data_IF_473779339486
#
_entry.id   IF_473779339486
#
_cell.length_a   1.000
_cell.length_b   1.000
_cell.length_c   1.000
_cell.angle_alpha   90.00
_cell.angle_beta   90.00
_cell.angle_gamma   90.00
#
_symmetry.space_group_name_H-M   'P 1'
#
loop_
_entity.id
_entity.type
_entity.pdbx_description
1 polymer ?
#
# COMPACT_ATOMS: atom_id res chain seq x y z
N UNK A 1 20.42 -7.59 -38.39
CA UNK A 1 19.53 -6.42 -37.42
C UNK A 1 18.80 -7.62 -36.43
N UNK A 2 18.27 -9.03 -37.22
CA UNK A 2 17.42 -9.67 -35.75
C UNK A 2 18.75 -10.14 -34.66
N UNK A 3 19.78 -10.97 -35.08
CA UNK A 3 20.44 -11.37 -34.65
C UNK A 3 20.79 -10.15 -33.44
N UNK A 4 21.27 -9.06 -33.29
CA UNK A 4 21.95 -7.73 -33.18
C UNK A 4 20.43 -7.17 -32.33
N UNK A 5 19.51 -7.78 -31.98
CA UNK A 5 17.90 -7.56 -31.05
C UNK A 5 18.34 -8.64 -30.54
N UNK A 6 18.27 -9.36 -30.72
CA UNK A 6 18.62 -10.49 -29.29
C UNK A 6 19.33 -10.49 -28.51
N UNK A 7 21.07 -10.34 -28.75
CA UNK A 7 22.29 -10.01 -28.19
C UNK A 7 21.54 -8.59 -27.33
N UNK A 8 21.07 -7.73 -27.79
CA UNK A 8 20.16 -6.21 -27.07
C UNK A 8 19.68 -6.77 -25.32
N UNK A 9 18.76 -7.41 -26.11
CA UNK A 9 17.62 -8.33 -25.42
C UNK A 9 18.07 -9.02 -24.21
N UNK A 10 18.98 -9.55 -24.71
CA UNK A 10 19.98 -10.93 -23.25
C UNK A 10 20.73 -9.70 -22.70
N UNK A 11 21.51 -8.92 -23.12
CA UNK A 11 22.10 -8.08 -22.15
C UNK A 11 21.26 -7.16 -21.49
N UNK A 12 20.60 -7.18 -21.41
CA UNK A 12 19.20 -6.40 -20.69
C UNK A 12 19.01 -7.04 -19.35
N UNK A 13 18.14 -7.70 -20.41
CA UNK A 13 17.88 -9.05 -19.10
C UNK A 13 19.08 -9.87 -18.29
N UNK A 14 20.08 -9.57 -18.62
CA UNK A 14 21.69 -9.86 -17.50
C UNK A 14 21.66 -8.88 -17.20
N UNK A 15 22.02 -7.56 -17.71
CA UNK A 15 22.27 -6.46 -16.06
C UNK A 15 21.05 -6.55 -15.06
N UNK A 16 19.79 -6.47 -15.77
CA UNK A 16 18.98 -6.84 -14.40
C UNK A 16 18.76 -7.97 -13.35
N UNK A 17 19.35 -8.94 -13.94
CA UNK A 17 19.57 -10.19 -12.82
C UNK A 17 20.88 -9.24 -12.04
N UNK A 18 21.69 -9.21 -12.48
CA UNK A 18 23.06 -8.76 -11.57
C UNK A 18 22.75 -7.98 -10.96
N UNK A 19 21.60 -6.76 -10.53
CA UNK A 19 20.37 -6.19 -10.03
C UNK A 19 19.65 -6.94 -8.94
N UNK A 20 19.16 -7.06 -9.73
CA UNK A 20 17.77 -8.33 -8.67
C UNK A 20 18.52 -9.02 -7.75
N UNK A 21 19.38 -10.25 -8.22
CA UNK A 21 20.16 -11.31 -7.02
C UNK A 21 20.66 -10.43 -6.14
N UNK A 22 21.48 -10.00 -5.90
CA UNK A 22 21.73 -9.14 -4.48
C UNK A 22 20.97 -8.46 -4.23
N UNK A 23 19.90 -7.69 -4.73
CA UNK A 23 19.19 -7.25 -3.59
C UNK A 23 17.62 -8.42 -3.18
N UNK A 24 17.47 -9.26 -3.73
CA UNK A 24 16.72 -10.09 -3.37
C UNK A 24 17.52 -11.32 -2.36
N UNK A 25 18.68 -11.69 -2.50
CA UNK A 25 19.33 -11.83 -1.42
C UNK A 25 19.22 -11.25 0.17
N UNK A 26 20.09 -9.81 -0.14
CA UNK A 26 19.94 -9.07 1.26
C UNK A 26 18.15 -8.93 1.52
N UNK A 27 17.22 -9.04 0.99
CA UNK A 27 15.73 -8.39 1.34
C UNK A 27 15.76 -9.86 1.93
N UNK A 28 15.77 -10.76 1.18
CA UNK A 28 15.50 -12.17 2.15
C UNK A 28 16.28 -12.46 3.58
N UNK A 29 17.66 -11.52 3.80
CA UNK A 29 17.93 -11.64 5.04
C UNK A 29 17.35 -10.79 5.92
N UNK A 30 16.85 -9.75 5.25
CA UNK A 30 16.44 -8.54 6.18
C UNK A 30 14.94 -8.90 6.32
N UNK A 31 14.24 -10.00 6.06
CA UNK A 31 12.90 -10.32 5.66
C UNK A 31 13.07 -11.08 7.20
N UNK A 32 13.81 -12.42 7.08
CA UNK A 32 13.91 -13.15 8.02
C UNK A 32 13.88 -12.48 10.01
N UNK A 33 14.13 -11.19 9.82
CA UNK A 33 14.71 -10.86 11.33
C UNK A 33 13.18 -9.68 10.83
N UNK A 34 12.56 -9.24 9.76
CA UNK A 34 11.55 -8.27 10.29
C UNK A 34 10.18 -9.04 10.10
N UNK A 35 10.03 -10.24 10.06
CA UNK A 35 8.55 -10.97 10.12
C UNK A 35 8.73 -11.60 10.83
N UNK A 36 7.30 -11.57 11.07
CA UNK A 36 6.54 -11.13 12.43
C UNK A 36 6.60 -12.41 13.67
N UNK A 37 7.13 -12.18 15.00
CA UNK A 37 7.42 -10.81 14.96
C UNK A 37 8.72 -10.39 14.70
N UNK A 38 8.44 -8.79 14.48
CA UNK A 38 9.29 -8.08 13.99
C UNK A 38 10.39 -7.69 14.90
N UNK A 39 11.75 -8.39 14.59
CA UNK A 39 12.85 -7.24 15.68
C UNK A 39 13.78 -6.46 15.32
N UNK A 40 13.72 -6.33 13.79
CA UNK A 40 13.94 -5.05 13.22
C UNK A 40 13.41 -4.49 12.31
N UNK A 41 12.94 -3.41 12.11
CA UNK A 41 11.92 -2.39 11.26
C UNK A 41 12.95 -2.18 10.20
N UNK A 42 12.11 -2.04 8.62
CA UNK A 42 13.01 -1.97 7.77
C UNK A 42 13.50 -0.02 7.27
N UNK A 43 12.08 0.84 7.67
CA UNK A 43 12.66 1.94 7.50
C UNK A 43 12.56 2.62 5.89
N UNK A 44 12.17 4.09 6.06
CA UNK A 44 12.41 5.14 4.88
C UNK A 44 13.34 4.31 3.98
N UNK A 45 14.71 4.07 4.33
CA UNK A 45 16.41 3.38 4.15
C UNK A 45 15.77 2.77 2.74
N UNK A 46 15.01 1.25 3.03
CA UNK A 46 14.89 0.10 2.30
C UNK A 46 13.80 0.79 1.34
N UNK A 47 12.43 1.81 1.86
CA UNK A 47 11.66 1.50 0.62
C UNK A 47 12.47 2.59 -0.12
N UNK A 48 12.71 3.54 -0.01
CA UNK A 48 13.58 4.10 -0.98
C UNK A 48 15.02 3.27 -1.56
N UNK A 49 15.26 2.85 -1.29
CA UNK A 49 16.32 1.67 -2.05
C UNK A 49 15.91 0.65 -2.82
N UNK A 50 14.60 -0.16 -2.20
CA UNK A 50 13.68 -0.83 -3.07
C UNK A 50 13.35 -0.12 -4.56
N UNK A 51 12.51 0.44 -4.06
CA UNK A 51 11.96 1.84 -5.16
C UNK A 51 12.96 1.77 -6.13
N UNK A 52 13.85 2.48 -5.67
CA UNK A 52 15.21 2.86 -6.72
C UNK A 52 15.56 1.43 -7.39
N UNK A 53 16.44 0.70 -7.19
CA UNK A 53 16.54 -0.87 -7.66
C UNK A 53 15.38 -1.47 -8.57
N UNK A 54 14.24 -1.17 -8.23
CA UNK A 54 13.43 -1.81 -9.21
C UNK A 54 12.82 -0.47 -10.64
N UNK A 55 13.35 0.67 -9.97
CA UNK A 55 12.88 1.50 -11.09
C UNK A 55 14.22 1.70 -12.16
N UNK A 56 15.69 1.72 -11.52
CA UNK A 56 16.48 1.72 -12.43
C UNK A 56 16.71 0.65 -13.25
N UNK A 57 16.45 -1.13 -12.65
CA UNK A 57 16.08 -2.55 -13.92
C UNK A 57 15.33 -2.26 -14.42
N UNK A 58 13.95 -1.37 -14.29
CA UNK A 58 13.32 -1.79 -15.19
C UNK A 58 13.32 -0.64 -16.43
N UNK A 59 13.73 0.44 -15.91
CA UNK A 59 14.10 1.87 -17.14
C UNK A 59 15.22 0.87 -18.13
N UNK A 60 16.14 0.42 -17.66
CA UNK A 60 17.58 0.40 -18.16
C UNK A 60 17.07 -0.92 -18.57
N UNK A 61 16.74 -2.56 -18.31
CA UNK A 61 15.93 -3.42 -18.97
C UNK A 61 15.15 -2.72 -20.13
N UNK A 62 14.43 -1.78 -20.16
CA UNK A 62 13.10 -1.76 -20.85
C UNK A 62 11.87 -2.29 -21.12
N UNK A 63 11.52 -2.74 -19.24
CA UNK A 63 10.28 -3.24 -19.53
C UNK A 63 9.72 -2.94 -17.81
N UNK A 64 9.76 -1.27 -18.06
CA UNK A 64 8.97 -0.50 -17.17
C UNK A 64 7.37 -0.96 -17.34
N UNK A 65 6.54 -1.18 -18.30
CA UNK A 65 5.59 -1.51 -18.71
C UNK A 65 5.05 -2.70 -17.76
N UNK A 66 5.99 -3.90 -18.01
CA UNK A 66 5.86 -5.28 -17.19
C UNK A 66 6.21 -5.00 -15.53
N UNK A 67 7.08 -3.96 -15.43
CA UNK A 67 7.22 -3.41 -13.56
C UNK A 67 6.19 -2.71 -13.31
N UNK A 68 5.45 -2.17 -13.58
CA UNK A 68 4.16 -1.23 -13.13
C UNK A 68 3.10 -2.46 -13.28
N UNK A 69 3.01 -3.56 -13.96
CA UNK A 69 2.08 -4.58 -14.10
C UNK A 69 2.08 -5.17 -12.08
N UNK A 70 3.76 -5.66 -12.08
CA UNK A 70 3.87 -6.25 -11.09
C UNK A 70 3.80 -5.52 -9.57
N UNK A 71 3.14 -3.79 -9.65
CA UNK A 71 3.38 -3.30 -8.73
C UNK A 71 1.74 -2.55 -8.38
N UNK A 72 0.77 -3.54 -9.22
CA UNK A 72 -0.17 -3.37 -8.91
C UNK A 72 -1.43 -3.55 -7.70
N UNK A 73 -0.77 -3.61 -6.70
CA UNK A 73 -0.93 -3.73 -5.30
C UNK A 73 -0.97 -2.83 -4.68
N UNK A 74 0.71 -1.67 -4.88
CA UNK A 74 1.11 -0.66 -4.61
C UNK A 74 0.13 0.65 -5.31
N UNK A 75 -0.01 0.52 -6.85
CA UNK A 75 -0.42 1.28 -7.58
C UNK A 75 -2.06 1.78 -6.92
N UNK A 76 -2.21 0.60 -6.87
CA UNK A 76 -3.90 0.75 -6.09
C UNK A 76 -4.02 1.03 -5.02
N UNK A 77 -3.12 1.12 -4.05
CA UNK A 77 -2.70 1.53 -2.62
C UNK A 77 -2.63 3.08 -2.93
N UNK A 78 -1.48 3.51 -3.72
CA UNK A 78 -1.55 4.82 -4.06
C UNK A 78 -2.54 5.54 -4.75
N UNK A 79 -3.60 5.02 -5.41
CA UNK A 79 -4.75 5.55 -6.06
C UNK A 79 -6.00 5.43 -5.21
N UNK A 80 -6.07 4.65 -4.03
CA UNK A 80 -6.38 4.48 -3.16
C UNK A 80 -6.60 5.92 -2.32
N UNK A 81 -5.08 6.10 -1.70
CA UNK A 81 -5.11 7.02 -0.77
C UNK A 81 -4.73 8.01 -1.24
N UNK A 82 -4.90 8.43 -2.84
CA UNK A 82 -4.51 9.54 -3.21
C UNK A 82 -5.41 10.84 -2.40
N UNK A 83 -7.21 10.34 -2.08
CA UNK A 83 -7.60 11.84 -1.63
C UNK A 83 -7.07 12.35 -0.07
N UNK A 84 -6.73 11.35 0.36
CA UNK A 84 -5.91 11.83 1.57
C UNK A 84 -4.39 12.34 1.60
N UNK A 85 -3.85 11.98 0.63
CA UNK A 85 -2.61 12.65 0.31
C UNK A 85 -2.58 14.06 0.03
N UNK A 86 -3.23 13.95 -0.89
CA UNK A 86 -3.74 15.89 -1.63
C UNK A 86 -4.70 16.48 -0.56
N UNK A 87 -5.01 15.87 0.71
CA UNK A 87 -5.25 17.02 1.55
C UNK A 87 -7.16 16.92 0.86
N UNK A 88 -7.67 16.33 -0.07
CA UNK A 88 -8.92 16.24 -0.29
C UNK A 88 -10.13 16.32 0.98
N UNK A 89 -9.40 15.39 1.58
CA UNK A 89 -10.08 14.59 3.45
C UNK A 89 -9.35 14.58 3.88
N UNK A 90 -9.20 14.82 5.02
CA UNK A 90 -8.50 14.80 6.82
C UNK A 90 -7.56 13.45 6.82
N UNK A 91 -6.45 13.62 6.55
CA UNK A 91 -5.59 12.74 6.34
C UNK A 91 -4.58 12.55 8.00
N UNK A 92 -4.58 11.99 8.66
CA UNK A 92 -4.17 11.60 9.96
C UNK A 92 -2.37 10.90 9.83
N UNK A 93 -1.54 11.60 10.50
CA UNK A 93 0.05 11.00 10.93
C UNK A 93 -0.13 9.27 10.41
N UNK A 94 -0.36 8.88 11.33
CA UNK A 94 -0.50 7.20 10.84
C UNK A 94 -1.94 6.88 10.40
N UNK A 95 -1.62 6.41 9.77
CA UNK A 95 -2.81 5.37 8.92
C UNK A 95 -2.74 3.56 8.68
N UNK A 96 -1.70 3.29 9.85
CA UNK A 96 -1.79 1.90 10.07
C UNK A 96 -3.48 1.31 10.71
N UNK A 97 -3.77 0.19 10.78
CA UNK A 97 -4.52 -0.42 11.26
C UNK A 97 -4.36 0.04 13.14
N UNK A 98 -5.20 -0.05 13.62
CA UNK A 98 -5.01 -0.11 15.60
C UNK A 98 -5.10 -1.72 16.20
N UNK A 99 -3.92 -1.71 16.65
CA UNK A 99 -3.92 -3.13 17.81
C UNK A 99 -4.68 -3.11 18.38
N UNK A 100 -6.09 -4.01 19.07
CA UNK A 100 -6.18 -4.67 20.07
C UNK A 100 -5.98 -5.32 20.73
N UNK A 101 -5.31 -4.90 22.20
CA UNK A 101 -4.19 -5.62 23.37
C UNK A 101 -5.40 -6.98 23.32
N UNK A 102 -7.16 -6.76 23.53
CA UNK A 102 -7.73 -7.92 24.42
C UNK A 102 -7.49 -8.85 23.47
N UNK A 103 -7.84 -8.60 22.02
CA UNK A 103 -7.96 -9.65 21.25
C UNK A 103 -7.23 -9.74 20.65
N UNK A 104 -5.72 -9.49 20.41
CA UNK A 104 -4.55 -9.78 19.47
C UNK A 104 -4.60 -9.48 18.26
N UNK A 105 -5.49 -8.41 17.71
CA UNK A 105 -5.82 -8.47 16.49
C UNK A 105 -5.66 -6.74 16.17
N UNK A 106 -4.95 -6.87 14.68
CA UNK A 106 -5.34 -5.64 13.98
C UNK A 106 -6.96 -5.10 13.74
N UNK A 107 -7.32 -4.15 14.10
CA UNK A 107 -8.71 -3.26 13.39
C UNK A 107 -8.72 -1.89 12.83
N UNK A 108 -9.59 -1.87 12.03
CA UNK A 108 -9.38 -0.89 11.17
C UNK A 108 -8.85 0.33 12.05
N UNK A 109 -8.34 1.43 10.96
CA UNK A 109 -8.43 2.60 11.85
C UNK A 109 -9.12 3.53 11.26
N UNK A 110 -9.26 4.60 11.72
CA UNK A 110 -10.50 5.67 11.22
C UNK A 110 -9.87 7.27 11.38
N UNK A 111 -10.28 8.25 11.06
CA UNK A 111 -10.25 9.25 10.79
C UNK A 111 -11.28 9.95 10.63
N UNK A 112 -11.31 10.79 11.95
CA UNK A 112 -12.48 11.61 12.45
C UNK A 112 -12.55 13.34 11.99
N UNK A 113 -13.31 13.95 12.02
CA UNK A 113 -13.53 14.86 11.18
C UNK A 113 -15.15 16.18 11.13
N UNK A 114 -15.22 16.86 11.04
CA UNK A 114 -16.27 18.14 11.55
C UNK A 114 -16.95 17.88 9.52
N UNK A 115 -17.97 17.71 9.31
CA UNK A 115 -18.79 17.30 8.21
C UNK A 115 -18.35 19.13 7.38
N UNK A 116 -18.40 20.13 8.51
CA UNK A 116 -18.18 21.24 7.78
C UNK A 116 -17.18 21.63 6.78
N UNK A 117 -15.78 20.88 7.37
CA UNK A 117 -14.48 21.17 6.91
C UNK A 117 -14.70 20.47 5.50
N UNK A 118 -14.75 19.73 5.38
CA UNK A 118 -14.88 18.87 3.91
C UNK A 118 -15.35 19.26 2.53
N UNK A 119 -14.52 20.31 1.82
CA UNK A 119 -14.63 20.75 0.38
C UNK A 119 -15.65 19.80 -0.63
N UNK A 120 -16.33 20.54 -1.19
CA UNK A 120 -16.76 19.40 -1.95
C UNK A 120 -16.39 18.71 -3.18
N UNK A 121 -15.24 18.42 -3.65
CA UNK A 121 -14.52 17.49 -3.93
C UNK A 121 -14.44 16.60 -3.04
N UNK A 122 -13.84 16.55 -1.72
CA UNK A 122 -13.72 15.64 -0.84
C UNK A 122 -15.50 14.58 -0.30
N UNK A 123 -16.32 15.44 -0.38
CA UNK A 123 -17.37 14.74 -0.24
C UNK A 123 -18.25 14.09 -1.60
N UNK A 124 -17.62 14.75 -2.65
CA UNK A 124 -17.72 13.70 -3.59
C UNK A 124 -16.66 12.61 -3.96
N UNK A 125 -15.77 12.46 -3.42
CA UNK A 125 -15.13 11.04 -3.27
C UNK A 125 -15.19 9.92 -2.43
N UNK A 126 -15.54 10.74 -1.54
CA UNK A 126 -16.42 9.91 -0.49
C UNK A 126 -17.92 9.30 -0.81
N UNK A 127 -18.55 9.97 -1.49
CA UNK A 127 -19.59 9.51 -1.56
C UNK A 127 -19.39 8.23 -2.99
N UNK A 128 -17.96 8.66 -3.69
CA UNK A 128 -18.30 7.35 -4.93
C UNK A 128 -17.30 6.14 -4.03
N UNK A 129 -16.33 6.59 -2.99
CA UNK A 129 -15.99 5.57 -2.50
C UNK A 129 -17.01 4.89 -1.70
N UNK A 130 -17.80 5.42 -1.45
CA UNK A 130 -19.12 4.94 -0.13
C UNK A 130 -19.91 3.68 -1.52
N UNK A 131 -20.05 4.67 -2.34
CA UNK A 131 -21.13 3.80 -3.61
C UNK A 131 -20.22 2.65 -4.24
N UNK A 132 -18.94 2.41 -4.42
CA UNK A 132 -18.21 1.45 -4.61
C UNK A 132 -18.22 0.46 -3.27
N UNK A 133 -18.54 0.81 -2.01
CA UNK A 133 -18.43 -0.11 -1.22
C UNK A 133 -16.72 -0.48 -0.22
N UNK A 134 -16.09 0.60 -1.13
CA UNK A 134 -14.77 0.89 -0.57
C UNK A 134 -14.77 1.56 0.69
N UNK A 135 -15.14 2.38 1.50
CA UNK A 135 -15.39 3.29 2.53
C UNK A 135 -16.36 2.27 3.37
N UNK A 136 -15.90 2.37 4.68
CA UNK A 136 -16.65 2.46 6.17
C UNK A 136 -16.68 3.81 6.14
N UNK A 137 -18.12 4.05 6.46
CA UNK A 137 -18.53 5.74 7.59
C UNK A 137 -19.71 5.79 8.42
N UNK A 138 -18.77 6.49 9.59
CA UNK A 138 -20.02 6.75 10.91
C UNK A 138 -20.07 8.16 11.13
N UNK A 139 -21.28 8.16 11.11
CA UNK A 139 -21.91 9.85 11.48
C UNK A 139 -22.38 9.90 12.95
N UNK A 140 -21.78 11.16 13.47
CA UNK A 140 -22.70 10.94 15.05
C UNK A 140 -22.23 12.91 15.35
N UNK A 141 -23.17 12.97 16.26
CA UNK A 141 -23.25 13.88 16.97
C UNK A 141 -22.36 14.40 17.96
N UNK A 142 -21.61 15.19 18.39
CA UNK A 142 -20.63 15.82 19.32
C UNK A 142 -20.31 17.39 19.25
N UNK A 143 -21.51 17.93 20.50
CA UNK A 143 -21.59 19.12 20.58
C UNK A 143 -22.11 20.11 20.19
N UNK A 144 -23.22 19.34 19.15
CA UNK A 144 -24.15 20.36 18.76
C UNK A 144 -23.71 20.22 17.44
N UNK A 145 -22.35 19.30 16.56
CA UNK A 145 -22.07 19.79 15.72
C UNK A 145 -21.72 18.31 14.90
N UNK A 146 -22.07 18.06 13.66
CA UNK A 146 -21.68 16.77 13.13
C UNK A 146 -20.96 16.22 12.29
N UNK A 147 -20.40 15.46 13.18
CA UNK A 147 -18.59 14.62 12.87
C UNK A 147 -18.93 13.52 12.04
N UNK A 148 -17.83 13.64 11.02
CA UNK A 148 -18.19 12.48 10.22
C UNK A 148 -16.41 11.30 10.25
N UNK A 149 -16.91 10.62 10.64
CA UNK A 149 -15.73 9.29 10.85
C UNK A 149 -15.52 8.21 9.69
N UNK A 150 -14.22 8.12 8.71
CA UNK A 150 -14.00 7.04 8.34
C UNK A 150 -13.20 6.13 7.95
N UNK A 151 -13.08 5.36 7.88
CA UNK A 151 -11.97 3.90 7.73
C UNK A 151 -10.86 5.00 7.02
N UNK A 152 -9.59 4.75 7.42
CA UNK A 152 -8.27 5.31 6.65
C UNK A 152 -8.22 4.78 5.55
N UNK A 153 -7.79 5.81 4.43
CA UNK A 153 -7.90 5.52 2.98
C UNK A 153 -6.88 4.32 2.39
N UNK A 154 -6.45 3.07 2.95
CA UNK A 154 -5.32 2.37 2.44
C UNK A 154 -5.84 0.71 2.49
N UNK A 155 -5.01 -0.20 1.81
CA UNK A 155 -5.51 -1.06 1.11
C UNK A 155 -5.36 -2.32 2.62
N UNK A 156 -4.11 -2.25 3.56
CA UNK A 156 -4.40 -3.17 4.84
C UNK A 156 -6.00 -2.90 5.55
N UNK A 157 -6.17 -1.21 5.17
CA UNK A 157 -7.71 -1.07 6.40
C UNK A 157 -8.75 -1.39 5.41
N UNK A 158 -8.82 -1.33 3.84
CA UNK A 158 -9.39 -1.66 2.86
C UNK A 158 -9.51 -3.50 3.63
N UNK A 159 -8.78 -4.36 3.36
CA UNK A 159 -8.76 -5.92 3.60
C UNK A 159 -9.21 -5.98 5.46
N UNK A 160 -8.74 -5.27 5.90
CA UNK A 160 -9.82 -5.74 7.45
C UNK A 160 -10.97 -5.11 7.09
N UNK A 161 -11.59 -4.35 6.23
CA UNK A 161 -13.16 -3.94 6.19
C UNK A 161 -13.99 -5.38 5.82
N UNK A 162 -12.99 -5.85 4.75
CA UNK A 162 -14.07 -7.19 4.29
C UNK A 162 -13.66 -8.18 4.58
N UNK A 163 -12.36 -8.85 5.49
CA UNK A 163 -11.80 -10.22 6.26
C UNK A 163 -12.53 -9.48 7.77
N UNK A 164 -12.78 -8.40 8.44
CA UNK A 164 -12.97 -8.24 10.17
C UNK A 164 -11.79 -8.09 10.37
N UNK A 165 -11.50 -7.58 11.87
CA UNK A 165 -10.32 -7.89 12.74
C UNK A 165 -9.59 -8.99 12.40
N UNK A 166 -8.09 -8.73 12.20
CA UNK A 166 -7.17 -10.21 11.51
C UNK A 166 -5.82 -9.79 12.76
N UNK A 167 -5.22 -10.84 13.23
CA UNK A 167 -4.28 -10.68 13.54
C UNK A 167 -3.30 -10.19 12.53
N UNK A 168 -1.92 -9.55 12.63
CA UNK A 168 -1.28 -9.47 12.27
C UNK A 168 -0.21 -9.94 11.03
N UNK A 169 0.04 -11.00 11.55
CA UNK A 169 0.64 -12.07 10.79
C UNK A 169 0.04 -12.44 9.79
N UNK A 170 -1.51 -12.81 9.98
CA UNK A 170 -2.27 -12.80 8.82
C UNK A 170 -2.75 -11.76 7.80
N UNK A 171 -2.59 -10.47 8.74
CA UNK A 171 -2.87 -9.37 7.60
C UNK A 171 -1.51 -9.73 6.81
N UNK A 172 -0.45 -9.39 6.76
CA UNK A 172 0.15 -9.43 6.42
C UNK A 172 0.63 -10.57 5.04
N UNK A 173 0.38 -11.88 5.81
CA UNK A 173 0.34 -12.91 4.75
C UNK A 173 -1.13 -12.85 3.67
N UNK A 174 -1.87 -12.40 3.86
CA UNK A 174 -2.96 -12.07 3.01
C UNK A 174 -2.85 -10.92 2.03
N UNK A 175 -2.04 -9.53 2.54
CA UNK A 175 -1.33 -8.89 1.47
C UNK A 175 -0.23 -9.53 0.31
N UNK A 176 0.97 -10.27 1.21
CA UNK A 176 1.78 -11.11 0.39
C UNK A 176 1.03 -12.30 -0.80
N UNK A 177 -0.24 -12.26 -0.23
CA UNK A 177 -0.80 -13.43 -1.75
C UNK A 177 -1.67 -12.52 -2.85
N UNK A 178 -2.05 -11.26 -1.85
CA UNK A 178 -2.83 -10.19 -2.91
C UNK A 178 -1.67 -10.02 -3.98
N UNK A 179 -0.20 -10.00 -3.46
CA UNK A 179 0.63 -9.36 -4.54
C UNK A 179 0.90 -10.65 -5.28
N UNK A 180 1.59 -11.72 -5.14
CA UNK A 180 1.44 -12.56 -5.50
C UNK A 180 0.33 -13.13 -6.60
N UNK A 181 -0.96 -13.45 -6.35
CA UNK A 181 -2.42 -13.25 -7.48
C UNK A 181 -2.68 -11.84 -8.10
N UNK A 182 -1.55 -10.74 -8.20
CA UNK A 182 -1.66 -9.85 -9.24
C UNK A 182 -0.97 -9.60 -10.40
N UNK A 183 -0.47 -11.06 -11.06
CA UNK A 183 -0.24 -11.17 -11.92
C UNK A 183 -0.55 -12.72 -12.80
#
# INVERSE_FOLDING_TARGET
MQVTRLEEEFWDHLLSLYFLIPFLTCTLALYQYNKYPARVFVGDTFCYWAGMTLAVVSILGHFSKTMILFLIPQVFNFLYSLPQLFKLVPCPRHRLPKFNPETNKACMSMAEFKESDLKFLGNLTLKLFSAFGLLHTRSFDRDGTRWREINNLTVLNLVLKFAGPLHEKTLTKALLLIQSFSW
#
